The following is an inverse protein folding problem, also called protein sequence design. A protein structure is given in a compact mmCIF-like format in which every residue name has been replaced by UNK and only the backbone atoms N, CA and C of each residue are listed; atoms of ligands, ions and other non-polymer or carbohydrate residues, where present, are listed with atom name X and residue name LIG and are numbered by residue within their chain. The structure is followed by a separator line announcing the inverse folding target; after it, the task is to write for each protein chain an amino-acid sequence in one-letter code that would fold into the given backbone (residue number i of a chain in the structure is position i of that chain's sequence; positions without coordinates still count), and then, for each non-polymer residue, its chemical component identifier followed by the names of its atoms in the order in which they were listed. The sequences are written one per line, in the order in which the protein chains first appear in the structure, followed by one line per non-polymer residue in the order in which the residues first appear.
data_IF_659522883181
#
_entry.id   IF_659522883181
#
_cell.length_a   1.000
_cell.length_b   1.000
_cell.length_c   1.000
_cell.angle_alpha   90.00
_cell.angle_beta   90.00
_cell.angle_gamma   90.00
#
_symmetry.space_group_name_H-M   'P 1'
#
loop_
_entity.id
_entity.type
_entity.pdbx_description
1 polymer ?
#
# COMPACT_ATOMS: atom_id res chain seq x y z
N UNK A 1 10.56 -11.54 -11.93
CA UNK A 1 10.15 -10.48 -12.31
C UNK A 1 9.71 -9.58 -11.00
N UNK A 2 10.66 -8.97 -10.22
CA UNK A 2 10.61 -8.20 -8.97
C UNK A 2 10.17 -6.47 -9.55
N UNK A 3 9.09 -6.01 -9.32
CA UNK A 3 8.42 -4.68 -9.58
C UNK A 3 9.08 -3.85 -8.69
N UNK A 4 9.25 -2.79 -9.20
CA UNK A 4 10.19 -2.15 -8.72
C UNK A 4 8.97 -1.43 -8.50
N UNK A 5 8.74 -0.96 -6.96
CA UNK A 5 7.31 0.16 -6.67
C UNK A 5 8.25 1.57 -6.49
N UNK A 6 7.62 2.48 -7.06
CA UNK A 6 8.75 3.97 -7.04
C UNK A 6 7.90 4.52 -5.81
N UNK A 7 7.90 3.88 -4.39
CA UNK A 7 7.30 3.61 -2.83
C UNK A 7 7.70 5.58 -2.58
N UNK A 8 8.90 6.22 -3.53
CA UNK A 8 9.62 7.54 -2.46
C UNK A 8 8.58 8.36 -3.63
N UNK A 9 7.80 8.85 -3.88
CA UNK A 9 6.73 9.80 -4.39
C UNK A 9 5.93 10.09 -4.15
N UNK A 10 5.78 10.94 -2.62
CA UNK A 10 4.74 11.02 -1.74
C UNK A 10 3.71 10.88 -2.35
N UNK A 11 2.39 10.30 -1.71
CA UNK A 11 1.07 10.29 -1.97
C UNK A 11 0.40 11.76 -2.38
N UNK A 12 0.74 12.27 -3.17
CA UNK A 12 0.35 13.55 -3.44
C UNK A 12 -1.41 13.84 -3.51
N UNK A 13 -1.95 14.53 -2.35
CA UNK A 13 -3.59 15.03 -2.95
C UNK A 13 -3.90 15.40 -3.89
N UNK A 14 -2.65 15.54 -4.92
CA UNK A 14 -3.14 16.76 -5.73
C UNK A 14 -3.51 16.00 -7.06
N UNK A 15 -3.13 14.25 -7.18
CA UNK A 15 -4.09 13.26 -8.05
C UNK A 15 -4.65 11.84 -7.94
N UNK A 16 -5.66 12.62 -6.24
CA UNK A 16 -6.46 11.53 -6.02
C UNK A 16 -5.62 10.42 -5.56
N UNK A 17 -4.80 10.43 -5.02
CA UNK A 17 -4.55 9.11 -3.70
C UNK A 17 -4.68 9.09 -2.27
N UNK A 18 -4.57 8.16 -1.88
CA UNK A 18 -4.87 8.33 -0.50
C UNK A 18 -4.23 9.07 0.28
N UNK A 19 -4.41 9.43 1.35
CA UNK A 19 -3.50 10.13 2.35
C UNK A 19 -3.15 9.03 2.92
N UNK A 20 -1.90 9.36 3.81
CA UNK A 20 -0.66 8.56 4.04
C UNK A 20 -1.29 7.79 5.42
N UNK A 21 -2.41 8.55 5.83
CA UNK A 21 -3.55 7.90 7.33
C UNK A 21 -4.29 7.04 6.97
N UNK A 22 -5.22 7.18 5.53
CA UNK A 22 -5.62 6.22 5.23
C UNK A 22 -4.86 5.01 3.99
N UNK A 23 -3.80 5.02 3.84
CA UNK A 23 -2.65 4.23 3.49
C UNK A 23 -2.60 3.17 4.76
N UNK A 24 -2.52 3.82 5.97
CA UNK A 24 -2.19 3.21 6.91
C UNK A 24 -3.12 2.16 7.18
N UNK A 25 -4.38 2.59 7.55
CA UNK A 25 -5.79 1.91 7.85
C UNK A 25 -5.85 0.54 6.86
N UNK A 26 -6.03 1.42 5.54
CA UNK A 26 -5.85 0.05 4.73
C UNK A 26 -5.14 -0.85 4.71
N UNK A 27 -4.06 -0.62 5.08
CA UNK A 27 -2.72 -1.82 4.80
C UNK A 27 -3.25 -3.08 6.04
N UNK A 28 -3.74 -2.27 7.59
CA UNK A 28 -4.06 -3.22 8.71
C UNK A 28 -5.14 -3.65 8.41
N UNK A 29 -6.27 -3.33 7.12
CA UNK A 29 -7.30 -4.24 6.69
C UNK A 29 -6.96 -5.20 6.02
N UNK A 30 -6.25 -5.62 5.24
CA UNK A 30 -5.61 -6.44 4.34
C UNK A 30 -5.24 -7.90 4.78
N UNK A 31 -5.67 -8.74 4.50
CA UNK A 31 -5.48 -10.17 4.96
C UNK A 31 -3.42 -10.67 5.13
N UNK A 32 -3.14 -10.09 4.00
CA UNK A 32 -1.55 -9.97 4.14
C UNK A 32 -1.22 -9.39 5.16
N UNK A 33 -1.57 -8.63 6.08
CA UNK A 33 -1.02 -7.96 7.16
C UNK A 33 -1.78 -8.31 8.43
N UNK A 34 -2.85 -8.86 8.52
CA UNK A 34 -4.06 -9.50 9.60
C UNK A 34 -3.56 -11.16 9.85
N UNK A 35 -2.87 -11.63 8.84
CA UNK A 35 -2.47 -12.63 9.28
C UNK A 35 -1.31 -13.09 9.79
N UNK A 36 -0.18 -11.52 9.55
CA UNK A 36 0.90 -11.37 9.97
C UNK A 36 1.38 -10.84 11.15
N UNK A 37 1.46 -11.18 12.43
CA UNK A 37 1.47 -10.27 13.52
C UNK A 37 2.43 -9.47 13.72
N UNK A 38 3.66 -10.05 13.27
CA UNK A 38 4.98 -9.63 13.18
C UNK A 38 4.63 -8.26 12.56
N UNK A 39 4.76 -8.21 11.07
CA UNK A 39 4.31 -7.20 10.22
C UNK A 39 3.16 -6.23 10.62
N UNK A 40 1.77 -6.74 11.53
CA UNK A 40 1.58 -5.94 11.67
C UNK A 40 1.71 -4.61 12.96
N UNK A 41 3.08 -5.43 13.99
CA UNK A 41 2.97 -4.58 15.19
C UNK A 41 4.13 -3.69 14.55
N UNK A 42 4.80 -3.45 13.29
CA UNK A 42 6.26 -2.69 12.58
C UNK A 42 5.15 -2.14 12.22
N UNK A 43 4.33 -2.27 11.78
CA UNK A 43 3.37 -1.01 10.62
C UNK A 43 2.78 0.07 11.87
N UNK A 44 2.19 -0.59 13.00
CA UNK A 44 2.13 0.16 14.21
C UNK A 44 3.18 0.98 14.61
N UNK A 45 4.82 0.55 15.28
CA UNK A 45 5.39 1.44 15.30
C UNK A 45 6.22 2.22 14.38
N UNK A 46 5.87 1.91 13.46
CA UNK A 46 6.31 2.77 12.13
C UNK A 46 5.20 4.53 12.05
N UNK A 47 4.03 3.74 12.62
CA UNK A 47 2.95 4.78 12.14
C UNK A 47 3.72 6.15 12.92
N UNK A 48 3.99 6.59 13.61
CA UNK A 48 4.54 7.87 14.16
C UNK A 48 5.94 8.37 13.56
N UNK A 49 7.01 7.28 12.69
CA UNK A 49 8.36 7.80 12.34
C UNK A 49 8.24 7.43 10.93
N UNK A 50 7.17 7.63 10.07
CA UNK A 50 7.13 7.42 8.29
C UNK A 50 5.75 7.02 8.34
N UNK A 51 4.99 5.89 8.98
CA UNK A 51 4.33 5.22 8.37
C UNK A 51 4.69 4.29 7.63
N UNK A 52 4.42 3.67 6.54
CA UNK A 52 4.54 2.03 5.90
C UNK A 52 5.91 2.52 5.12
N UNK A 53 6.26 3.61 5.01
CA UNK A 53 7.67 3.46 4.49
C UNK A 53 9.13 2.81 5.26
N UNK A 54 8.69 3.90 6.28
CA UNK A 54 9.45 3.38 7.66
C UNK A 54 9.42 2.15 8.05
N UNK A 55 8.40 1.91 7.94
CA UNK A 55 7.89 0.09 8.02
C UNK A 55 8.94 -0.67 7.26
N UNK A 56 8.81 -0.67 5.92
CA UNK A 56 9.40 -1.20 4.48
C UNK A 56 10.96 -0.44 4.35
N UNK A 57 11.54 -0.05 5.31
CA UNK A 57 13.20 0.34 5.64
C UNK A 57 13.72 -0.59 6.53
N UNK A 58 12.81 -0.54 8.03
CA UNK A 58 13.34 -1.13 8.50
C UNK A 58 12.93 -3.05 8.13
N UNK A 59 12.02 -3.19 7.57
CA UNK A 59 11.94 -4.73 6.84
C UNK A 59 13.30 -4.87 6.04
N UNK A 60 13.71 -4.02 4.78
CA UNK A 60 14.91 -4.49 4.33
C UNK A 60 15.88 -4.08 5.09
N UNK A 61 16.09 -3.74 6.03
CA UNK A 61 17.19 -3.25 7.12
C UNK A 61 17.72 -4.71 7.70
N UNK A 62 16.44 -5.24 8.30
CA UNK A 62 16.37 -6.52 8.57
C UNK A 62 16.42 -7.55 7.68
N UNK A 63 16.48 -8.01 7.19
CA UNK A 63 16.52 -8.90 5.85
C UNK A 63 17.93 -9.22 5.63
N UNK A 64 19.02 -7.39 5.57
CA UNK A 64 19.71 -7.45 5.37
C UNK A 64 20.55 -8.02 6.33
N UNK A 65 20.53 -8.20 7.73
CA UNK A 65 21.40 -8.42 8.79
C UNK A 65 21.03 -9.89 8.68
N UNK A 66 19.92 -10.74 7.90
CA UNK A 66 19.68 -12.29 7.78
C UNK A 66 18.65 -12.60 9.10
N UNK A 67 17.68 -12.00 9.16
CA UNK A 67 16.39 -11.96 9.82
C UNK A 67 15.55 -12.98 8.54
N UNK A 68 15.41 -13.87 9.08
CA UNK A 68 14.00 -15.12 8.65
C UNK A 68 12.87 -14.57 8.22
N UNK A 69 12.48 -13.93 9.55
CA UNK A 69 11.16 -13.61 9.27
C UNK A 69 10.96 -12.37 8.43
N UNK A 70 11.84 -11.54 8.45
CA UNK A 70 12.04 -10.02 7.72
C UNK A 70 11.63 -10.46 6.26
N UNK A 71 12.12 -11.52 5.88
CA UNK A 71 11.66 -11.44 3.83
C UNK A 71 10.29 -11.75 4.23
N UNK A 72 9.86 -12.90 5.07
CA UNK A 72 8.03 -12.80 4.87
C UNK A 72 7.04 -12.26 5.37
N UNK A 73 8.02 -10.75 6.26
CA UNK A 73 7.53 -9.94 6.33
C UNK A 73 6.94 -8.84 5.22
N UNK A 74 8.76 -8.79 5.07
CA UNK A 74 9.02 -7.64 3.47
C UNK A 74 7.82 -7.67 2.41
N UNK A 75 7.49 -9.68 2.19
CA UNK A 75 7.38 -9.94 0.91
C UNK A 75 5.56 -9.33 1.02
N UNK A 76 5.38 -9.97 2.32
CA UNK A 76 3.79 -9.36 2.78
C UNK A 76 3.06 -7.91 2.83
N UNK A 77 4.04 -7.23 3.55
CA UNK A 77 3.99 -5.92 2.89
C UNK A 77 3.68 -5.43 1.28
N UNK A 78 4.76 -5.81 0.72
CA UNK A 78 5.15 -5.84 -0.94
C UNK A 78 3.59 -6.05 -1.94
N UNK A 79 3.22 -6.84 -1.14
CA UNK A 79 1.87 -7.54 -1.71
C UNK A 79 0.85 -7.01 -1.43
N UNK A 80 0.38 -6.47 -0.25
CA UNK A 80 -0.39 -5.47 0.58
C UNK A 80 -0.87 -4.38 -0.25
N UNK A 81 0.58 -3.73 -0.38
CA UNK A 81 0.99 -1.99 -1.17
C UNK A 81 0.75 -2.41 -2.33
N UNK A 82 0.98 -3.14 -3.87
CA UNK A 82 0.31 -3.99 -4.63
C UNK A 82 -1.12 -3.94 -4.41
N UNK A 83 -1.68 -4.80 -4.02
CA UNK A 83 -3.04 -4.51 -4.17
C UNK A 83 -3.58 -3.39 -3.66
N UNK A 84 -3.51 -2.70 -3.11
CA UNK A 84 -3.87 -1.22 -3.12
C UNK A 84 -3.46 -0.46 -3.73
N UNK A 85 -2.80 -0.22 -5.08
CA UNK A 85 -2.22 0.40 -6.21
C UNK A 85 -3.14 -0.65 -6.86
N UNK A 86 -3.64 -2.07 -7.16
CA UNK A 86 -4.32 -2.63 -8.23
C UNK A 86 -5.71 -1.75 -7.96
N UNK A 87 -6.28 -2.04 -6.49
CA UNK A 87 -7.60 -1.14 -6.06
C UNK A 87 -7.75 0.27 -6.38
N UNK A 88 -7.01 1.01 -6.56
CA UNK A 88 -6.76 2.40 -6.95
C UNK A 88 -7.24 2.70 -8.40
N UNK A 89 -6.20 1.74 -9.24
CA UNK A 89 -6.65 1.70 -10.46
C UNK A 89 -7.57 1.18 -11.29
N UNK A 90 -8.50 0.40 -10.35
CA UNK A 90 -9.75 0.04 -10.82
C UNK A 90 -10.85 1.03 -10.55
N UNK A 91 -10.33 1.48 -9.51
CA UNK A 91 -11.44 2.70 -8.58
C UNK A 91 -11.32 3.63 -10.06
N UNK A 92 -9.99 4.11 -10.75
CA UNK A 92 -9.67 4.83 -11.13
C UNK A 92 -10.64 4.62 -12.57
N UNK A 93 -10.27 3.90 -13.58
CA UNK A 93 -10.75 3.16 -14.58
C UNK A 93 -12.42 3.10 -14.21
N UNK A 94 -13.38 3.22 -13.15
CA UNK A 94 -14.34 2.65 -13.00
C UNK A 94 -15.00 4.14 -13.38
N UNK A 95 -14.22 5.30 -12.63
CA UNK A 95 -14.90 6.20 -13.28
C UNK A 95 -14.56 6.91 -14.21
N UNK A 96 -13.37 6.86 -14.90
CA UNK A 96 -13.11 7.66 -15.95
C UNK A 96 -13.91 6.99 -17.01
N UNK A 97 -14.05 5.75 -17.26
CA UNK A 97 -14.86 4.61 -18.30
C UNK A 97 -16.38 4.69 -18.53
N UNK A 98 -17.27 5.13 -17.03
CA UNK A 98 -18.37 5.66 -17.09
C UNK A 98 -19.32 5.89 -18.35
N UNK A 99 -19.93 5.15 -19.27
CA UNK A 99 -20.17 6.12 -20.09
C UNK A 99 -21.30 7.09 -19.63
N UNK A 100 -21.10 8.80 -20.07
CA UNK A 100 -21.81 9.92 -20.45
C UNK A 100 -23.28 9.62 -20.59
N UNK A 101 -24.77 8.79 -19.73
CA UNK A 101 -25.95 8.22 -20.04
C UNK A 101 -26.21 9.25 -21.25
N UNK A 102 -26.20 9.15 -22.44
CA UNK A 102 -26.95 9.59 -23.77
C UNK A 102 -28.00 10.16 -22.82
N UNK A 103 -28.15 11.61 -23.50
CA UNK A 103 -28.84 12.96 -23.68
C UNK A 103 -30.26 11.92 -24.31
N UNK A 104 -30.75 11.62 -23.38
CA UNK A 104 -32.24 11.67 -24.48
C UNK A 104 -32.71 12.26 -24.61
N UNK A 105 -32.88 12.20 -26.25
CA UNK A 105 -33.47 13.75 -26.60
C UNK A 105 -34.92 13.85 -26.45
N UNK A 106 -34.73 15.58 -26.07
CA UNK A 106 -36.13 16.20 -26.46
C UNK A 106 -36.47 17.18 -27.40
#
# INVERSE_FOLDING_TARGET
MTPYLLLGAGFSRNWGGWLASEVFEYLLGRPEVVDNEELRRILWDSQRKGGFEYALEALQARQKTGDHNASACLEALQAAVVRMFNDMNEGFNSIVCSPSAPLSQI
#
